data_IF_696048873198
#
_entry.id   IF_696048873198
#
_cell.length_a   1.000
_cell.length_b   1.000
_cell.length_c   1.000
_cell.angle_alpha   90.00
_cell.angle_beta   90.00
_cell.angle_gamma   90.00
#
_symmetry.space_group_name_H-M   'P 1'
#
loop_
_entity.id
_entity.type
_entity.pdbx_description
1 polymer ?
#
# COMPACT_ATOMS: atom_id res chain seq x y z
N UNK A 1 6.49 -25.28 17.79
CA UNK A 1 6.70 -23.44 17.21
C UNK A 1 6.94 -24.13 15.91
N UNK A 2 8.37 -24.60 15.19
CA UNK A 2 8.58 -24.58 14.08
C UNK A 2 8.02 -25.11 12.66
N UNK A 3 6.76 -25.98 13.29
CA UNK A 3 5.56 -26.52 12.17
C UNK A 3 4.55 -25.98 11.79
N UNK A 4 4.30 -24.69 12.49
CA UNK A 4 3.09 -23.79 11.99
C UNK A 4 3.83 -22.69 10.98
N UNK A 5 4.97 -21.87 11.50
CA UNK A 5 6.27 -21.22 10.51
C UNK A 5 6.17 -22.08 9.39
N UNK A 6 6.48 -23.01 9.12
CA UNK A 6 6.79 -23.92 8.05
C UNK A 6 5.26 -23.81 6.96
N UNK A 7 4.18 -23.90 7.76
CA UNK A 7 3.09 -24.09 7.16
C UNK A 7 2.61 -23.07 6.43
N UNK A 8 2.71 -21.81 7.55
CA UNK A 8 2.55 -20.53 6.83
C UNK A 8 3.94 -20.06 5.81
N UNK A 9 4.78 -20.04 5.71
CA UNK A 9 5.89 -20.09 4.36
C UNK A 9 5.24 -21.04 3.31
N UNK A 10 4.45 -21.94 3.12
CA UNK A 10 4.06 -23.09 2.67
C UNK A 10 2.83 -22.17 1.74
N UNK A 11 2.10 -21.68 2.87
CA UNK A 11 1.05 -20.85 2.40
C UNK A 11 1.47 -19.70 1.42
N UNK A 12 2.60 -19.24 2.04
CA UNK A 12 2.64 -17.35 0.97
C UNK A 12 3.39 -18.50 -0.39
N UNK A 13 4.23 -19.36 -0.08
CA UNK A 13 4.27 -19.50 -1.22
C UNK A 13 3.61 -20.28 -2.21
N UNK A 14 2.72 -20.68 -1.85
CA UNK A 14 1.77 -21.72 -2.72
C UNK A 14 0.83 -20.37 -2.90
N UNK A 15 0.73 -19.36 -2.03
CA UNK A 15 -0.28 -18.07 -2.58
C UNK A 15 0.73 -16.98 -3.80
N UNK A 16 1.89 -16.90 -3.75
CA UNK A 16 2.61 -16.48 -4.24
C UNK A 16 2.90 -16.97 -5.49
N UNK A 17 2.65 -18.48 -5.52
CA UNK A 17 2.89 -19.22 -6.91
C UNK A 17 1.32 -19.31 -7.80
N UNK A 18 0.62 -18.98 -6.79
CA UNK A 18 -1.35 -18.56 -7.45
C UNK A 18 -1.09 -17.35 -8.03
N UNK A 19 -0.40 -16.26 -7.33
CA UNK A 19 -0.08 -14.71 -7.14
C UNK A 19 0.75 -14.61 -8.56
N UNK A 20 1.54 -15.05 -8.79
CA UNK A 20 2.40 -14.89 -10.28
C UNK A 20 1.31 -15.43 -11.42
N UNK A 21 0.92 -16.80 -11.66
CA UNK A 21 -0.42 -17.34 -12.44
C UNK A 21 -1.53 -16.49 -12.23
N UNK A 22 -1.91 -15.48 -11.19
CA UNK A 22 -2.71 -14.80 -11.02
C UNK A 22 -2.49 -13.13 -11.88
N UNK A 23 -1.49 -12.76 -12.55
CA UNK A 23 -0.62 -11.81 -12.58
C UNK A 23 -1.21 -12.00 -14.09
N UNK A 24 -1.73 -12.94 -14.81
CA UNK A 24 -3.11 -13.30 -15.86
C UNK A 24 -3.98 -13.08 -15.41
N UNK A 25 -4.67 -13.04 -14.43
CA UNK A 25 -5.93 -12.49 -13.91
C UNK A 25 -6.07 -11.40 -12.93
N UNK A 26 -5.96 -10.23 -13.48
CA UNK A 26 -6.46 -8.60 -12.60
C UNK A 26 -6.95 -9.30 -11.35
N UNK A 27 -6.29 -9.42 -9.97
CA UNK A 27 -6.73 -9.47 -8.76
C UNK A 27 -7.71 -7.85 -8.42
N UNK A 28 -8.45 -8.33 -7.85
CA UNK A 28 -9.46 -6.56 -7.54
C UNK A 28 -8.85 -6.66 -5.99
N UNK A 29 -9.20 -5.20 -5.89
CA UNK A 29 -8.69 -4.24 -4.95
C UNK A 29 -9.22 -5.15 -3.80
N UNK A 30 -10.48 -5.47 -3.86
CA UNK A 30 -10.75 -5.99 -2.71
C UNK A 30 -10.59 -7.32 -1.78
N UNK A 31 -10.19 -7.83 -2.95
CA UNK A 31 -9.38 -9.30 -2.62
C UNK A 31 -8.08 -8.82 -2.06
N UNK A 32 -7.05 -8.16 -2.58
CA UNK A 32 -5.84 -7.55 -2.09
C UNK A 32 -5.93 -7.37 -0.23
N UNK A 33 -6.91 -6.18 -0.42
CA UNK A 33 -7.25 -6.02 1.31
C UNK A 33 -7.63 -7.28 2.19
N UNK A 34 -8.11 -7.57 1.62
CA UNK A 34 -8.71 -9.36 2.42
C UNK A 34 -7.28 -9.77 3.16
N UNK A 35 -6.04 -10.12 1.87
CA UNK A 35 -5.28 -10.29 1.81
C UNK A 35 -4.20 -9.63 3.31
N UNK A 36 -4.50 -8.42 3.00
CA UNK A 36 -3.68 -7.16 3.57
C UNK A 36 -4.09 -7.62 5.59
N UNK A 37 -5.46 -7.24 5.60
CA UNK A 37 -6.03 -7.77 6.75
C UNK A 37 -5.98 -8.95 7.02
N UNK A 38 -5.31 -10.13 6.92
CA UNK A 38 -5.58 -11.91 6.74
C UNK A 38 -3.85 -12.12 7.44
N UNK A 39 -3.09 -11.10 6.78
CA UNK A 39 -1.90 -11.35 7.51
C UNK A 39 -0.70 -10.04 7.76
N UNK A 40 -1.32 -9.37 8.77
CA UNK A 40 -1.05 -7.96 9.02
C UNK A 40 -0.02 -8.03 9.51
N UNK A 41 0.62 -9.21 10.05
CA UNK A 41 2.45 -9.21 10.86
C UNK A 41 3.40 -9.80 9.63
N UNK A 42 2.98 -10.34 8.46
CA UNK A 42 3.53 -10.73 7.42
C UNK A 42 4.09 -9.90 6.46
N UNK A 43 4.86 -8.70 7.03
CA UNK A 43 6.37 -8.19 6.36
C UNK A 43 6.24 -8.28 5.10
N UNK A 44 6.69 -9.72 4.11
CA UNK A 44 6.70 -10.21 2.64
C UNK A 44 5.55 -9.88 2.18
N UNK A 45 4.21 -10.28 2.33
CA UNK A 45 2.85 -9.95 1.87
C UNK A 45 2.58 -8.95 2.30
N UNK A 46 3.03 -8.16 3.16
CA UNK A 46 2.32 -6.71 3.23
C UNK A 46 3.25 -5.66 1.78
N UNK A 47 4.50 -6.11 2.02
CA UNK A 47 5.58 -5.40 0.90
C UNK A 47 4.98 -5.93 -0.56
N UNK A 48 5.04 -7.30 -1.28
CA UNK A 48 4.15 -7.40 -1.75
C UNK A 48 2.77 -6.77 -2.31
N UNK A 49 1.82 -7.03 -1.00
CA UNK A 49 0.47 -6.41 -0.97
C UNK A 49 0.43 -4.60 -1.64
N UNK A 50 1.43 -4.11 -1.18
CA UNK A 50 1.82 -2.75 -1.38
C UNK A 50 2.59 -2.49 -2.83
N UNK A 51 2.80 -3.38 -3.56
CA UNK A 51 3.52 -3.38 -4.67
C UNK A 51 2.49 -3.47 -5.89
N UNK A 52 1.63 -4.58 -5.28
CA UNK A 52 0.39 -4.65 -6.37
C UNK A 52 -0.28 -3.76 -6.13
N UNK A 53 -0.72 -2.94 -5.31
CA UNK A 53 -1.43 -2.00 -4.94
C UNK A 53 -1.29 -0.47 -5.85
N UNK A 54 0.34 -0.19 -5.65
CA UNK A 54 0.20 1.09 -6.41
C UNK A 54 0.48 0.48 -7.93
N UNK A 55 0.60 -0.67 -8.60
CA UNK A 55 0.35 -1.09 -9.91
C UNK A 55 -0.66 -0.81 -9.98
N UNK A 56 -1.62 -1.17 -9.38
CA UNK A 56 -3.37 -0.58 -9.81
C UNK A 56 -3.54 0.43 -9.37
N UNK A 57 -2.96 0.71 -8.98
CA UNK A 57 -3.65 2.56 -8.94
C UNK A 57 -2.79 3.45 -9.90
N UNK A 58 -1.72 2.78 -10.13
CA UNK A 58 -0.87 4.16 -11.56
C UNK A 58 -2.02 3.43 -12.60
N UNK A 59 -2.04 1.99 -13.16
CA UNK A 59 -2.99 1.86 -13.70
C UNK A 59 -4.68 2.64 -13.81
N UNK A 60 -5.15 2.81 -12.86
CA UNK A 60 -6.07 3.25 -13.09
C UNK A 60 -6.37 5.30 -13.30
N UNK A 61 -4.79 5.65 -12.50
CA UNK A 61 -4.43 7.21 -12.70
C UNK A 61 -4.07 7.18 -14.52
N UNK A 62 -4.32 6.03 -15.12
CA UNK A 62 -3.92 6.06 -16.30
C UNK A 62 -5.20 6.14 -17.61
N UNK A 63 -6.04 5.33 -16.59
CA UNK A 63 -7.43 5.46 -17.68
C UNK A 63 -8.08 6.57 -17.61
N UNK A 64 -8.54 7.89 -18.54
CA UNK A 64 -8.95 8.04 -18.61
C UNK A 64 -10.86 7.96 -18.56
N UNK A 65 -11.16 7.35 -17.67
CA UNK A 65 -12.48 6.53 -17.25
C UNK A 65 -12.85 7.38 -15.81
N UNK A 66 -13.17 8.39 -16.04
CA UNK A 66 -13.50 9.32 -14.79
C UNK A 66 -14.76 8.40 -13.44
N UNK A 67 -15.71 7.95 -14.33
CA UNK A 67 -16.53 7.68 -13.41
C UNK A 67 -16.38 6.05 -12.23
N UNK A 68 -15.25 4.97 -13.39
CA UNK A 68 -14.75 4.01 -12.98
C UNK A 68 -13.97 4.65 -11.99
N UNK A 69 -13.23 5.25 -12.44
CA UNK A 69 -11.77 5.66 -11.07
C UNK A 69 -12.88 6.24 -10.29
N UNK A 70 -13.68 6.96 -10.29
CA UNK A 70 -14.53 7.31 -8.60
C UNK A 70 -14.69 6.53 -8.19
N UNK A 71 -15.81 5.32 -8.10
CA UNK A 71 -16.04 4.16 -7.63
C UNK A 71 -14.83 3.51 -6.90
N UNK A 72 -13.87 3.23 -7.60
CA UNK A 72 -12.56 2.63 -7.24
C UNK A 72 -11.96 3.63 -6.12
N UNK A 73 -11.61 4.67 -6.66
CA UNK A 73 -11.21 5.85 -5.22
C UNK A 73 -11.82 5.59 -4.14
N UNK A 74 -13.22 5.96 -4.06
CA UNK A 74 -14.34 5.50 -3.00
C UNK A 74 -13.87 4.13 -1.96
N UNK A 75 -13.48 3.29 -2.92
CA UNK A 75 -13.10 1.39 -2.19
C UNK A 75 -12.18 1.80 -1.44
N UNK A 76 -11.09 2.22 -1.92
CA UNK A 76 -10.06 2.52 -1.70
C UNK A 76 -9.62 3.41 -0.12
N UNK A 77 -10.53 4.55 -0.05
CA UNK A 77 -10.68 5.89 0.80
C UNK A 77 -11.05 4.57 1.83
N UNK A 78 -12.10 3.81 1.94
CA UNK A 78 -12.59 3.05 2.85
C UNK A 78 -11.16 2.34 3.35
N UNK A 79 -10.47 1.79 2.83
CA UNK A 79 -9.08 0.91 3.27
C UNK A 79 -7.58 1.59 3.32
N UNK A 80 -7.49 3.26 3.87
CA UNK A 80 -6.68 4.50 4.18
C UNK A 80 -6.18 4.01 5.91
N UNK A 81 -7.38 3.38 6.49
CA UNK A 81 -6.51 3.05 7.98
C UNK A 81 -5.91 1.90 7.96
N UNK A 82 -6.34 1.06 6.79
CA UNK A 82 -5.35 -0.24 6.53
C UNK A 82 -4.13 0.13 6.16
N UNK A 83 -3.75 1.31 5.72
CA UNK A 83 -2.67 1.36 4.75
C UNK A 83 -2.09 1.92 5.79
N UNK A 84 -2.74 2.82 6.64
CA UNK A 84 -1.47 3.46 7.69
C UNK A 84 -1.24 2.58 8.69
N UNK A 85 -2.00 1.70 9.63
CA UNK A 85 -2.09 0.64 10.11
C UNK A 85 -0.67 -0.27 9.71
N UNK A 86 -0.57 -0.82 8.48
CA UNK A 86 0.51 -1.54 7.80
C UNK A 86 1.77 -0.53 8.09
N UNK A 87 1.49 0.82 7.47
CA UNK A 87 2.89 1.81 7.70
C UNK A 87 2.87 1.32 9.30
N UNK A 88 2.26 1.49 10.44
CA UNK A 88 2.84 1.97 11.45
C UNK A 88 3.16 0.56 12.45
N UNK A 89 2.95 -0.31 11.69
CA UNK A 89 3.60 -1.88 12.02
C UNK A 89 5.05 -2.40 11.48
N UNK A 90 4.78 -1.58 10.59
CA UNK A 90 6.28 -1.81 9.72
C UNK A 90 7.13 -0.17 9.26
N UNK A 91 7.51 0.41 10.56
CA UNK A 91 8.29 1.97 10.56
C UNK A 91 9.33 1.78 9.92
N UNK A 92 10.09 0.83 9.70
CA UNK A 92 11.74 0.33 9.20
C UNK A 92 11.58 -0.02 7.87
N UNK A 93 10.15 -0.13 7.43
CA UNK A 93 10.79 -0.80 6.03
C UNK A 93 10.55 -0.21 5.25
N UNK A 94 11.87 0.33 4.56
CA UNK A 94 12.10 1.33 3.57
C UNK A 94 10.84 1.04 2.42
N UNK A 95 9.97 -0.18 1.72
CA UNK A 95 9.04 -0.25 0.75
C UNK A 95 8.11 0.30 1.27
N UNK A 96 7.45 -0.66 2.03
CA UNK A 96 6.59 -0.25 2.79
C UNK A 96 5.94 0.67 2.95
N UNK A 97 7.12 1.74 3.73
CA UNK A 97 6.95 3.62 3.55
C UNK A 97 6.95 4.29 2.29
N UNK A 98 7.71 4.00 1.48
CA UNK A 98 7.68 4.97 0.38
C UNK A 98 6.76 4.37 -0.45
N UNK A 99 5.93 3.39 -0.84
CA UNK A 99 5.10 2.85 -1.30
C UNK A 99 3.80 3.78 -0.86
N UNK A 100 3.65 3.02 0.53
CA UNK A 100 2.33 4.09 1.77
C UNK A 100 2.34 5.37 1.44
N UNK A 101 3.60 6.30 1.43
CA UNK A 101 3.50 7.58 1.36
C UNK A 101 2.94 7.85 -0.24
N UNK A 102 3.56 7.39 -0.98
CA UNK A 102 2.63 7.49 -2.65
C UNK A 102 1.40 7.12 -2.59
N UNK A 103 0.76 6.28 -1.89
CA UNK A 103 -0.57 5.94 -1.79
C UNK A 103 -1.40 7.19 -1.33
N UNK A 104 -1.01 7.18 -0.17
CA UNK A 104 -1.66 8.35 0.75
C UNK A 104 -1.78 9.43 0.26
N UNK A 105 -0.53 10.20 -1.03
CA UNK A 105 -0.33 11.51 -1.50
C UNK A 105 -1.44 11.52 -2.62
N UNK A 106 -1.95 10.21 -3.04
CA UNK A 106 -2.48 10.34 -4.58
C UNK A 106 -4.17 10.12 -3.77
N UNK A 107 -4.23 9.67 -2.57
CA UNK A 107 -5.89 9.76 -1.89
C UNK A 107 -6.01 10.93 -1.49
N UNK A 108 -7.63 11.36 -1.22
CA UNK A 108 -8.09 12.59 -0.85
C UNK A 108 -7.53 12.89 0.84
N UNK A 109 -8.25 13.60 1.26
CA UNK A 109 -7.75 14.56 2.29
C UNK A 109 -7.51 14.57 3.94
N UNK A 110 -7.28 13.75 4.45
CA UNK A 110 -7.21 13.74 5.78
C UNK A 110 -6.15 14.05 6.71
N UNK A 111 -5.89 14.80 8.04
CA UNK A 111 -5.18 15.08 8.86
C UNK A 111 -4.00 13.70 9.44
N UNK A 112 -4.64 12.67 9.41
CA UNK A 112 -4.04 11.28 9.75
C UNK A 112 -2.82 11.39 9.04
N UNK A 113 -3.14 10.88 7.43
CA UNK A 113 -2.62 10.92 6.89
C UNK A 113 -1.16 11.83 6.34
N UNK A 114 -1.05 12.85 6.61
CA UNK A 114 -0.08 13.98 7.09
C UNK A 114 1.24 13.56 8.08
N UNK A 115 0.62 13.24 9.22
CA UNK A 115 0.81 12.70 10.66
C UNK A 115 1.88 11.19 10.11
N UNK A 116 1.29 10.33 9.50
CA UNK A 116 1.68 9.17 9.09
C UNK A 116 3.09 9.59 7.76
N UNK A 117 2.66 10.54 6.67
CA UNK A 117 3.97 10.55 5.94
C UNK A 117 5.07 11.43 6.83
N UNK A 118 5.07 12.32 7.61
CA UNK A 118 5.86 12.90 8.28
C UNK A 118 6.46 11.66 9.06
N UNK A 119 5.77 11.32 9.49
CA UNK A 119 6.45 9.69 10.52
C UNK A 119 7.43 9.16 9.76
N UNK A 120 6.90 8.65 8.61
CA UNK A 120 7.83 7.65 7.49
C UNK A 120 9.01 8.70 6.85
N UNK A 121 9.04 9.90 6.81
CA UNK A 121 10.24 10.86 6.37
C UNK A 121 11.34 10.90 7.81
N UNK A 122 10.38 11.15 9.13
CA UNK A 122 11.54 11.17 10.32
C UNK A 122 12.17 9.76 10.70
N UNK A 123 11.65 8.55 10.14
CA UNK A 123 11.88 7.68 10.33
C UNK A 123 13.34 7.34 9.24
N UNK A 124 12.99 7.57 8.40
CA UNK A 124 14.02 7.81 6.85
C UNK A 124 14.74 8.62 6.47
N UNK A 125 15.37 9.71 6.98
CA UNK A 125 15.63 10.69 7.42
C UNK A 125 17.09 11.37 6.27
N UNK A 126 17.45 9.78 5.79
CA UNK A 126 18.65 9.97 5.12
C UNK A 126 18.26 9.31 3.34
N UNK A 127 17.12 8.91 3.42
CA UNK A 127 16.37 8.32 2.42
C UNK A 127 15.98 9.18 1.39
N UNK A 128 16.84 9.41 0.46
CA UNK A 128 16.13 10.28 -0.80
C UNK A 128 15.08 10.27 -1.01
N UNK A 129 14.72 8.91 -1.48
CA UNK A 129 13.21 8.60 -2.56
C UNK A 129 11.94 8.78 -1.30
N UNK A 130 12.11 8.80 -0.11
CA UNK A 130 11.03 8.99 0.72
C UNK A 130 11.19 9.93 0.92
N UNK A 131 11.93 11.10 1.22
CA UNK A 131 11.84 12.54 1.50
C UNK A 131 11.46 12.73 0.09
N UNK A 132 11.79 12.37 -0.95
CA UNK A 132 11.08 13.00 -2.14
C UNK A 132 9.68 12.71 -2.23
N UNK A 133 9.50 11.40 -2.08
CA UNK A 133 7.99 11.24 -2.29
C UNK A 133 7.54 11.29 -1.18
N UNK A 134 7.71 11.78 -0.07
CA UNK A 134 7.01 12.47 1.03
C UNK A 134 6.24 14.05 0.83
N UNK A 135 7.55 15.17 0.63
CA UNK A 135 7.71 15.79 0.30
C UNK A 135 6.27 16.36 -0.95
N UNK A 136 6.37 15.36 -1.71
CA UNK A 136 5.43 15.36 -3.02
C UNK A 136 4.05 14.71 -3.01
N UNK A 137 4.08 14.04 -1.91
CA UNK A 137 2.51 13.23 -1.67
C UNK A 137 1.98 14.46 -0.37
N UNK A 138 3.07 14.98 0.37
CA UNK A 138 2.60 16.70 1.23
C UNK A 138 2.24 17.98 0.60
N UNK A 139 2.64 17.82 -0.79
CA UNK A 139 2.53 18.79 -1.58
C UNK A 139 0.94 18.55 -2.42
N UNK A 140 0.65 17.35 -3.14
CA UNK A 140 -0.31 17.13 -3.41
C UNK A 140 -1.30 17.21 -2.63
N UNK A 141 -1.09 17.26 -1.27
CA UNK A 141 -2.36 17.09 -0.35
C UNK A 141 -2.94 18.28 0.13
N UNK A 142 -1.64 18.82 0.04
CA UNK A 142 -1.96 20.79 -0.19
C UNK A 142 -2.77 21.54 -0.58
N UNK A 143 -2.67 20.74 -2.34
CA UNK A 143 -3.42 21.26 -3.38
C UNK A 143 -4.58 21.17 -2.91
N UNK A 144 -5.39 20.45 -2.77
CA UNK A 144 -6.59 19.30 -2.73
C UNK A 144 -7.32 19.95 -1.51
N UNK A 145 -6.60 20.62 -0.84
CA UNK A 145 -7.79 21.30 0.45
C UNK A 145 -8.04 22.44 0.07
#
# INVERSE_FOLDING_TARGET
MENKEKEIEKEIEEYLKSFQKEKEKEISIQKLFKIIKQFPLNETIQQISFMIFKEKLDKFLKINDLENLKEQIIQIENEIETIITIMNIFPNNEVIQFIGCEILGILSVENERIETIIKSMNNFPNNQDIQFIGCASLANISFRK
#
